data_IF_094556391949
#
_entry.id   IF_094556391949
#
_cell.length_a   1.000
_cell.length_b   1.000
_cell.length_c   1.000
_cell.angle_alpha   90.00
_cell.angle_beta   90.00
_cell.angle_gamma   90.00
#
_symmetry.space_group_name_H-M   'P 1'
#
loop_
_entity.id
_entity.type
_entity.pdbx_description
1 polymer ?
#
# COMPACT_ATOMS: atom_id res chain seq x y z
N UNK A 1 -3.06 16.67 -14.57
CA UNK A 1 -4.05 15.84 -14.50
C UNK A 1 -3.40 14.51 -15.36
N UNK A 2 -4.22 13.43 -14.68
CA UNK A 2 -3.39 11.95 -15.61
C UNK A 2 -4.44 11.57 -16.24
N UNK A 3 -4.59 11.77 -17.20
CA UNK A 3 -5.82 10.92 -18.62
C UNK A 3 -6.32 9.46 -17.55
N UNK A 4 -7.46 9.75 -17.22
CA UNK A 4 -7.67 8.26 -16.21
C UNK A 4 -8.60 7.21 -17.29
N UNK A 5 -8.23 7.20 -18.73
CA UNK A 5 -8.96 6.43 -20.06
C UNK A 5 -8.13 5.64 -20.16
N UNK A 6 -7.98 4.68 -19.64
CA UNK A 6 -7.04 3.12 -19.82
C UNK A 6 -8.09 2.26 -20.48
N UNK A 7 -7.79 2.30 -22.16
CA UNK A 7 -9.36 1.49 -23.06
C UNK A 7 -9.07 -0.10 -22.81
N UNK A 8 -8.61 -0.70 -21.59
CA UNK A 8 -8.21 -1.90 -21.58
C UNK A 8 -9.44 -2.70 -20.74
N UNK A 9 -9.91 -3.38 -20.64
CA UNK A 9 -10.62 -4.39 -19.87
C UNK A 9 -10.02 -4.40 -18.56
N UNK A 10 -10.74 -4.45 -17.49
CA UNK A 10 -10.39 -4.42 -15.60
C UNK A 10 -9.71 -6.34 -15.97
N UNK A 11 -8.84 -6.47 -15.47
CA UNK A 11 -8.47 -7.63 -14.85
C UNK A 11 -8.02 -7.53 -13.27
N UNK A 12 -8.21 -8.35 -12.55
CA UNK A 12 -8.02 -8.36 -11.79
C UNK A 12 -6.57 -8.98 -11.45
N UNK A 13 -5.72 -8.41 -10.68
CA UNK A 13 -4.36 -8.61 -10.45
C UNK A 13 -4.08 -9.13 -8.58
N UNK A 14 -4.46 -10.66 -8.24
CA UNK A 14 -4.00 -10.98 -7.15
C UNK A 14 -2.49 -10.65 -6.20
N UNK A 15 -2.98 -10.71 -4.72
CA UNK A 15 -1.64 -10.16 -4.03
C UNK A 15 -0.91 -11.43 -3.88
N UNK A 16 0.63 -11.19 -4.11
CA UNK A 16 1.60 -12.52 -3.67
C UNK A 16 1.72 -12.46 -2.15
N UNK A 17 1.58 -13.85 -1.97
CA UNK A 17 1.01 -13.89 -0.48
C UNK A 17 2.60 -14.68 0.28
N UNK A 18 3.89 -14.92 -0.83
CA UNK A 18 4.77 -15.11 -0.42
C UNK A 18 5.88 -13.95 0.07
N UNK A 19 6.39 -14.45 1.58
CA UNK A 19 7.26 -13.70 2.40
C UNK A 19 8.75 -13.00 2.25
N UNK A 20 9.08 -14.49 1.28
CA UNK A 20 10.74 -14.23 0.61
C UNK A 20 10.81 -12.77 -0.19
N UNK A 21 9.83 -12.47 -0.74
CA UNK A 21 10.20 -10.45 -1.36
C UNK A 21 9.87 -9.39 -0.63
N UNK A 22 8.74 -9.44 0.39
CA UNK A 22 8.91 -8.39 1.06
C UNK A 22 10.24 -8.31 2.13
N UNK A 23 10.26 -9.73 2.38
CA UNK A 23 11.82 -9.82 3.73
C UNK A 23 12.94 -9.26 3.01
N UNK A 24 13.25 -9.58 1.32
CA UNK A 24 14.44 -9.29 0.87
C UNK A 24 14.43 -7.74 0.47
N UNK A 25 13.14 -7.25 0.85
CA UNK A 25 12.68 -5.76 0.33
C UNK A 25 13.12 -4.82 1.49
N UNK A 26 12.99 -5.56 2.27
CA UNK A 26 12.90 -4.55 4.33
C UNK A 26 14.45 -5.05 4.04
N UNK A 27 15.12 -6.31 3.94
CA UNK A 27 16.46 -6.65 4.60
C UNK A 27 17.68 -5.60 3.98
N UNK A 28 17.47 -5.16 2.91
CA UNK A 28 18.19 -4.32 1.97
C UNK A 28 17.75 -3.61 1.80
N UNK A 29 16.87 -2.73 2.64
CA UNK A 29 16.69 -1.13 3.31
C UNK A 29 16.23 -0.58 1.59
N UNK A 30 15.83 -0.69 0.59
CA UNK A 30 14.90 -0.73 -0.96
C UNK A 30 14.24 0.64 -0.58
N UNK A 31 13.41 0.13 0.78
CA UNK A 31 12.60 1.67 1.00
C UNK A 31 12.75 2.76 1.18
N UNK A 32 13.98 2.71 2.00
CA UNK A 32 14.76 4.02 2.68
C UNK A 32 15.46 4.25 1.49
N UNK A 33 16.40 3.78 0.67
CA UNK A 33 16.77 3.72 -0.21
C UNK A 33 15.77 4.87 -1.26
N UNK A 34 15.49 4.17 -1.49
CA UNK A 34 13.93 4.91 -2.90
C UNK A 34 13.43 6.08 -2.43
N UNK A 35 13.07 6.27 -0.73
CA UNK A 35 12.11 7.61 -0.53
C UNK A 35 13.50 8.57 0.12
N UNK A 36 14.36 8.03 -0.06
CA UNK A 36 15.54 9.14 0.31
C UNK A 36 16.07 9.51 -0.92
N UNK A 37 15.85 9.22 -2.36
CA UNK A 37 16.54 9.09 -3.59
C UNK A 37 15.07 10.04 -4.43
N UNK A 38 13.90 9.31 -4.43
CA UNK A 38 12.59 9.94 -5.08
C UNK A 38 12.26 10.63 -4.50
N UNK A 39 11.94 11.43 -3.50
CA UNK A 39 10.64 11.82 -2.42
C UNK A 39 12.25 12.96 -1.43
N UNK A 40 13.03 12.37 -1.66
CA UNK A 40 13.95 13.48 -0.21
C UNK A 40 13.76 13.68 0.69
N UNK A 41 13.40 12.02 1.70
CA UNK A 41 13.03 11.92 3.03
C UNK A 41 14.71 11.69 3.52
N UNK A 42 14.84 12.38 4.22
CA UNK A 42 16.09 12.71 5.08
C UNK A 42 16.34 12.30 6.71
N UNK A 43 14.32 11.59 7.18
CA UNK A 43 14.57 11.24 8.77
C UNK A 43 13.06 11.03 8.51
N UNK A 44 12.79 9.78 9.53
CA UNK A 44 11.25 9.38 9.57
C UNK A 44 11.10 9.48 11.06
N UNK A 45 9.95 9.10 11.73
CA UNK A 45 9.63 9.10 13.25
C UNK A 45 8.25 8.49 13.10
N UNK A 46 8.20 6.97 13.86
CA UNK A 46 7.42 5.96 14.02
C UNK A 46 6.91 6.60 15.62
N UNK A 47 5.32 6.70 15.90
CA UNK A 47 4.79 7.07 17.28
C UNK A 47 3.63 5.90 17.17
N UNK A 48 3.28 5.48 18.51
CA UNK A 48 1.85 5.17 18.42
C UNK A 48 2.20 3.50 17.97
N UNK A 49 3.66 2.68 17.79
CA UNK A 49 3.56 1.60 17.13
C UNK A 49 3.93 0.17 18.28
N UNK A 50 3.54 0.68 19.36
CA UNK A 50 3.29 -0.42 20.69
C UNK A 50 1.77 -0.99 20.18
N UNK A 51 0.81 -0.18 20.27
CA UNK A 51 -0.62 -0.45 20.06
C UNK A 51 -0.70 -1.33 18.78
N UNK A 52 0.26 -1.18 17.80
CA UNK A 52 -0.49 -1.91 16.87
C UNK A 52 0.54 -3.21 17.01
N UNK A 53 1.56 -3.25 17.08
CA UNK A 53 2.81 -4.67 18.25
C UNK A 53 2.00 -4.96 18.78
N UNK A 54 1.11 -4.26 20.51
CA UNK A 54 0.47 -5.54 20.83
C UNK A 54 -1.03 -6.32 20.49
N UNK A 55 -1.84 -5.58 19.23
CA UNK A 55 -2.38 -5.91 18.58
C UNK A 55 -2.18 -7.63 17.51
N UNK A 56 -0.95 -7.46 16.92
CA UNK A 56 -0.34 -8.34 16.15
C UNK A 56 -0.09 -9.21 17.26
N UNK A 57 0.72 -9.07 17.99
CA UNK A 57 0.65 -10.06 19.01
C UNK A 57 -0.83 -10.77 19.31
N UNK A 58 -1.65 -10.31 20.09
CA UNK A 58 -2.99 -10.83 20.26
C UNK A 58 -2.98 -11.79 19.49
N UNK A 59 -2.67 -11.77 18.20
CA UNK A 59 -3.27 -12.51 17.03
C UNK A 59 -4.68 -11.80 16.04
N UNK A 60 -4.90 -10.57 16.61
CA UNK A 60 -6.24 -9.74 16.07
C UNK A 60 -5.86 -9.49 14.11
N UNK A 61 -6.52 -9.80 13.84
CA UNK A 61 -7.10 -9.13 12.29
C UNK A 61 -6.95 -7.33 12.24
N UNK A 62 -6.02 -6.76 11.79
CA UNK A 62 -5.37 -5.39 11.46
C UNK A 62 -5.77 -4.78 10.00
N UNK A 63 -6.45 -3.85 10.21
CA UNK A 63 -6.89 -3.03 8.75
C UNK A 63 -6.57 -1.64 9.41
N UNK A 64 -5.27 -1.21 8.42
CA UNK A 64 -4.57 -0.35 8.72
C UNK A 64 -5.28 1.02 7.81
N UNK A 65 -5.79 1.93 7.94
CA UNK A 65 -6.74 3.13 7.69
C UNK A 65 -5.85 4.29 7.24
N UNK A 66 -4.72 4.43 6.46
CA UNK A 66 -4.13 5.97 6.56
C UNK A 66 -4.47 6.82 5.81
N UNK A 67 -4.25 8.26 6.11
CA UNK A 67 -4.78 9.32 5.28
C UNK A 67 -3.57 9.17 3.72
N UNK A 68 -3.90 9.48 3.01
CA UNK A 68 -3.33 9.70 1.74
C UNK A 68 -2.86 10.94 1.31
N UNK A 69 -2.14 11.54 2.00
CA UNK A 69 -1.12 13.41 1.62
C UNK A 69 -0.67 12.95 0.28
N UNK A 70 0.16 11.61 -0.04
CA UNK A 70 1.42 12.02 -1.16
C UNK A 70 1.52 10.25 -1.32
N UNK A 71 1.42 10.27 -3.19
CA UNK A 71 2.07 8.94 -3.60
C UNK A 71 3.23 7.90 -2.79
N UNK A 72 3.99 8.84 -2.43
CA UNK A 72 5.07 8.02 -1.98
C UNK A 72 4.16 7.16 -0.19
N UNK A 73 3.22 7.42 0.71
CA UNK A 73 2.69 7.08 1.36
C UNK A 73 1.96 5.35 1.41
N UNK A 74 2.27 4.83 0.64
CA UNK A 74 1.97 3.29 0.31
C UNK A 74 3.44 2.65 0.85
N UNK A 75 4.19 3.44 0.03
CA UNK A 75 5.87 3.26 0.34
C UNK A 75 6.34 3.31 1.78
N UNK A 76 6.30 4.35 2.29
CA UNK A 76 6.20 4.94 3.51
C UNK A 76 5.62 3.86 4.38
N UNK A 77 4.33 3.26 4.72
CA UNK A 77 4.03 2.14 5.36
C UNK A 77 5.06 0.94 5.70
N UNK A 78 5.69 1.01 4.58
CA UNK A 78 6.94 0.01 5.05
C UNK A 78 8.31 -0.03 5.74
N UNK A 79 8.20 1.48 6.62
CA UNK A 79 9.06 1.89 7.64
C UNK A 79 8.25 1.22 8.76
N UNK A 80 6.90 1.46 9.22
CA UNK A 80 5.99 0.99 10.06
C UNK A 80 6.48 -1.07 10.16
N UNK A 81 6.10 -1.45 8.47
CA UNK A 81 6.48 -2.74 8.71
C UNK A 81 7.88 -3.57 9.24
N UNK A 82 8.72 -2.69 8.36
CA UNK A 82 10.27 -2.96 9.14
C UNK A 82 10.52 -2.87 10.96
N UNK A 83 9.83 -1.75 10.81
CA UNK A 83 10.12 -1.69 12.74
C UNK A 83 9.85 -2.87 13.74
N UNK A 84 8.15 -3.49 13.29
CA UNK A 84 7.53 -4.27 13.64
C UNK A 84 8.23 -5.86 13.35
N UNK A 85 8.78 -6.33 12.32
CA UNK A 85 9.04 -7.09 11.59
C UNK A 85 8.02 -7.67 11.08
N UNK A 86 7.26 -7.29 10.54
CA UNK A 86 6.09 -7.71 9.47
C UNK A 86 5.70 -7.57 8.10
N UNK A 87 5.23 -7.87 7.59
CA UNK A 87 4.30 -7.64 5.95
C UNK A 87 2.76 -6.98 6.03
N UNK A 88 3.07 -6.72 4.80
CA UNK A 88 1.23 -5.97 4.95
C UNK A 88 1.26 -6.61 3.09
N UNK A 89 -0.22 -6.68 3.34
CA UNK A 89 -0.96 -6.32 1.93
C UNK A 89 -1.52 -5.17 1.84
N UNK A 90 -1.75 -4.52 0.61
CA UNK A 90 -1.99 -3.04 0.16
C UNK A 90 -2.97 -3.03 -0.83
N UNK A 91 -4.10 -2.45 -0.44
CA UNK A 91 -5.20 -2.18 -2.15
C UNK A 91 -4.34 -1.09 -2.56
N UNK A 92 -4.63 -1.20 -3.95
CA UNK A 92 -4.17 -0.31 -5.06
C UNK A 92 -4.78 -0.09 -6.24
N UNK A 93 -5.49 1.13 -6.46
CA UNK A 93 -5.82 0.92 -7.92
C UNK A 93 -5.42 0.46 -8.83
N UNK A 94 -5.93 -0.17 -10.17
CA UNK A 94 -5.85 -0.89 -11.31
C UNK A 94 -4.84 -0.31 -11.67
N UNK A 95 -5.13 0.94 -12.30
CA UNK A 95 -4.37 2.15 -13.19
C UNK A 95 -3.31 2.33 -12.77
N UNK A 96 -2.38 2.10 -11.57
CA UNK A 96 -0.95 2.28 -10.97
C UNK A 96 -0.34 0.94 -12.32
N UNK A 97 -0.90 -0.54 -11.83
CA UNK A 97 -0.28 -1.49 -12.03
C UNK A 97 -0.08 -1.41 -13.64
N UNK A 98 -1.08 -0.47 -14.50
CA UNK A 98 -1.11 0.29 -16.13
C UNK A 98 0.26 0.57 -16.69
N UNK A 99 0.53 1.55 -15.18
CA UNK A 99 1.36 2.56 -15.90
C UNK A 99 2.64 2.09 -16.27
N UNK A 100 3.38 1.17 -15.57
CA UNK A 100 4.67 0.93 -15.79
C UNK A 100 4.61 -0.79 -15.03
N UNK A 101 5.13 -1.60 -15.94
CA UNK A 101 4.96 -2.85 -15.81
C UNK A 101 6.21 -3.14 -14.69
N UNK A 102 7.05 -2.52 -14.57
CA UNK A 102 8.08 -2.60 -13.54
C UNK A 102 7.59 -2.56 -12.38
N UNK A 103 7.10 -1.04 -12.20
CA UNK A 103 5.74 -0.51 -10.63
C UNK A 103 4.82 -1.35 -10.34
N UNK A 104 3.93 -2.15 -11.77
CA UNK A 104 2.96 -2.67 -11.22
C UNK A 104 3.51 -4.41 -10.58
N UNK A 105 4.78 -5.17 -11.11
CA UNK A 105 5.57 -5.85 -10.54
C UNK A 105 5.73 -5.75 -9.11
N UNK A 106 6.71 -4.38 -8.87
CA UNK A 106 7.06 -3.86 -7.70
C UNK A 106 6.16 -4.02 -6.56
N UNK A 107 4.83 -3.67 -6.71
CA UNK A 107 3.82 -3.62 -6.23
C UNK A 107 2.94 -4.63 -5.60
N UNK A 108 3.63 -5.62 -6.85
CA UNK A 108 2.71 -7.04 -6.47
C UNK A 108 3.55 -7.93 -5.18
N UNK A 109 5.31 -7.56 -5.70
CA UNK A 109 6.36 -8.05 -4.64
C UNK A 109 6.03 -7.39 -3.19
N UNK A 110 5.49 -6.51 -3.08
CA UNK A 110 4.89 -5.65 -1.48
C UNK A 110 3.96 -6.30 -0.82
N UNK A 111 3.23 -7.02 -1.90
CA UNK A 111 1.73 -7.47 -1.10
C UNK A 111 0.56 -6.50 -1.83
N UNK A 112 1.11 -5.80 -2.75
CA UNK A 112 -0.41 -4.81 -3.64
C UNK A 112 -1.03 -5.93 -4.55
N UNK A 113 -2.38 -5.79 -4.37
CA UNK A 113 -3.48 -6.02 -4.92
C UNK A 113 -4.23 -5.42 -5.79
N UNK A 114 -4.93 -5.29 -7.09
CA UNK A 114 -5.16 -4.58 -7.55
C UNK A 114 -6.84 -4.55 -7.35
N UNK A 115 -7.60 -3.18 -6.87
CA UNK A 115 -9.16 -2.91 -7.16
C UNK A 115 -9.15 -1.58 -8.02
N UNK A 116 -10.37 -1.99 -8.60
CA UNK A 116 -11.19 -1.13 -9.62
C UNK A 116 -12.08 -0.09 -9.01
N UNK A 117 -12.26 0.83 -8.71
CA UNK A 117 -12.40 2.26 -8.04
C UNK A 117 -14.47 2.65 -9.16
N UNK A 118 -14.10 2.63 -10.33
CA UNK A 118 -15.32 2.99 -11.20
C UNK A 118 -16.40 1.95 -11.19
N UNK A 119 -16.14 0.37 -10.70
CA UNK A 119 -17.32 -0.71 -10.70
C UNK A 119 -17.21 -1.14 -9.98
N UNK A 120 -18.17 -2.22 -9.90
CA UNK A 120 -18.28 -3.62 -9.18
C UNK A 120 -17.31 -4.27 -8.70
N UNK A 121 -16.04 -4.12 -8.21
CA UNK A 121 -14.90 -4.98 -8.09
C UNK A 121 -15.29 -6.26 -6.75
N UNK A 122 -16.34 -7.02 -6.68
CA UNK A 122 -16.76 -8.23 -5.58
C UNK A 122 -15.28 -8.67 -5.77
N UNK A 123 -14.44 -9.03 -6.71
CA UNK A 123 -13.05 -10.09 -5.88
C UNK A 123 -12.08 -9.06 -5.39
N UNK A 124 -12.15 -8.08 -5.46
CA UNK A 124 -10.71 -7.45 -4.65
C UNK A 124 -11.85 -7.18 -3.56
N UNK A 125 -12.84 -7.30 -3.33
CA UNK A 125 -13.34 -6.76 -2.20
C UNK A 125 -13.27 -8.43 -1.02
N UNK A 126 -13.89 -9.43 -2.04
CA UNK A 126 -13.91 -11.25 -1.21
C UNK A 126 -12.45 -11.30 -0.90
N UNK A 127 -11.27 -10.62 -1.38
CA UNK A 127 -10.32 -11.13 -1.33
C UNK A 127 -9.61 -10.20 -0.22
N UNK A 128 -9.95 -9.24 0.26
CA UNK A 128 -9.54 -8.19 0.88
C UNK A 128 -10.12 -8.86 2.23
N UNK A 129 -11.59 -9.08 2.15
CA UNK A 129 -12.39 -10.05 2.75
C UNK A 129 -11.65 -11.32 3.56
N UNK A 130 -11.27 -12.10 3.13
CA UNK A 130 -10.64 -13.09 3.04
C UNK A 130 -8.87 -12.95 3.38
N UNK A 131 -7.98 -11.80 3.26
CA UNK A 131 -6.53 -11.51 3.91
C UNK A 131 -7.07 -11.14 5.75
N UNK A 132 -8.63 -10.28 5.62
CA UNK A 132 -8.75 -10.01 7.15
C UNK A 132 -9.41 -11.37 7.74
N UNK A 133 -9.73 -12.13 7.22
CA UNK A 133 -10.36 -13.23 8.14
C UNK A 133 -9.33 -14.38 8.18
N UNK A 134 -8.29 -14.65 7.47
CA UNK A 134 -6.95 -14.93 7.37
C UNK A 134 -6.19 -14.71 8.88
N UNK A 135 -6.26 -13.46 9.07
CA UNK A 135 -5.76 -12.35 9.80
C UNK A 135 -4.09 -12.72 9.94
N UNK A 136 -3.59 -13.34 8.83
CA UNK A 136 -1.85 -13.61 8.30
C UNK A 136 -0.77 -12.39 8.28
N UNK A 137 -1.56 -11.25 8.07
CA UNK A 137 -1.13 -9.33 7.77
C UNK A 137 -1.82 -8.87 7.68
N UNK A 138 -1.52 -7.34 8.21
CA UNK A 138 -2.08 -6.16 8.60
C UNK A 138 -2.91 -5.86 6.97
N UNK A 139 -4.12 -5.73 6.49
CA UNK A 139 -4.46 -4.96 5.31
C UNK A 139 -4.57 -3.84 5.53
N UNK A 140 -3.74 -2.89 4.45
CA UNK A 140 -3.52 -1.28 4.45
C UNK A 140 -4.82 -0.72 2.99
N UNK A 141 -5.79 -0.01 3.72
CA UNK A 141 -6.21 0.70 3.11
C UNK A 141 -6.64 1.83 2.99
N UNK A 142 -6.53 2.95 1.82
CA UNK A 142 -6.19 4.50 2.04
C UNK A 142 -8.03 4.20 1.29
N UNK A 143 -8.30 4.78 2.78
CA UNK A 143 -10.07 5.17 2.19
C UNK A 143 -9.90 6.69 1.57
N UNK A 144 -9.41 7.31 1.42
CA UNK A 144 -9.58 8.33 0.55
C UNK A 144 -9.83 8.21 -0.66
N UNK A 145 -9.18 7.16 -0.97
CA UNK A 145 -9.04 6.26 -2.85
C UNK A 145 -8.70 7.00 -3.44
N UNK A 146 -7.75 8.51 -3.64
CA UNK A 146 -7.12 9.50 -4.66
C UNK A 146 -6.14 10.32 -3.25
N UNK A 147 -4.98 10.45 -3.94
CA UNK A 147 -3.90 11.50 -2.91
C UNK A 147 -4.88 12.86 -3.30
N UNK A 148 -5.54 13.48 -1.82
CA UNK A 148 -6.10 14.58 -1.46
C UNK A 148 -5.31 15.69 -1.24
N UNK A 149 -4.93 16.54 -2.01
CA UNK A 149 -4.02 17.32 -2.14
C UNK A 149 -4.75 18.98 -1.70
N UNK A 150 -4.99 19.33 -0.92
CA UNK A 150 -5.62 20.69 -0.42
C UNK A 150 -5.17 21.62 -1.15
N UNK A 151 -4.63 22.07 -2.01
CA UNK A 151 -4.32 23.20 -3.00
C UNK A 151 -4.97 24.39 -2.14
N UNK A 152 -4.38 24.96 -1.59
CA UNK A 152 -4.43 26.46 -0.75
C UNK A 152 -4.90 27.15 -2.39
N UNK A 153 -5.76 27.88 -2.81
CA UNK A 153 -5.87 28.59 -3.89
C UNK A 153 -5.90 29.80 -3.00
N UNK A 154 -4.89 30.56 -2.96
CA UNK A 154 -4.44 31.48 -2.82
C UNK A 154 -5.04 32.34 -4.35
N UNK A 155 -5.62 33.43 -4.27
CA UNK A 155 -6.18 34.14 -5.29
C UNK A 155 -5.31 35.07 -5.18
N UNK A 156 -4.16 36.05 -5.45
CA UNK A 156 -4.24 36.91 -5.59
C UNK A 156 -4.25 37.64 -7.11
#
# INVERSE_FOLDING_TARGET
>A
MQNVVIDKPYRFIPPLHGDWTPWLIQKLHVIDWYLKRAEGVESHEVRGIEHLRESLQGGHSVLLAPNHCRYADPIAIGWIARQLDFYIYSMASWHLFKQNRWQGLAMRLCGGFSVYREGVDRQSLNTAVDILVAAKRPLVVFPEGTVFCHSHQRSN
#
